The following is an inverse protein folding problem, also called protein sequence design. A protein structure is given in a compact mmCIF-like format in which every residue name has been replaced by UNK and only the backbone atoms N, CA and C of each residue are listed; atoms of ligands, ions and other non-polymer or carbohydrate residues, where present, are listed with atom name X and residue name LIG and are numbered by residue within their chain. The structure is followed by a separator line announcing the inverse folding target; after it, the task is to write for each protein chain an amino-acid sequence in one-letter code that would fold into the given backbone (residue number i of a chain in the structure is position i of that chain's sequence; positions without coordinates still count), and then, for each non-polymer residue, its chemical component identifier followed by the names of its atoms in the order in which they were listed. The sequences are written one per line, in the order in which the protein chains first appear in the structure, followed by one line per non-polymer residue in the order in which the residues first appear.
data_IF_088205330117
#
_entry.id   IF_088205330117
#
_cell.length_a   1.000
_cell.length_b   1.000
_cell.length_c   1.000
_cell.angle_alpha   90.00
_cell.angle_beta   90.00
_cell.angle_gamma   90.00
#
_symmetry.space_group_name_H-M   'P 1'
#
loop_
_entity.id
_entity.type
_entity.pdbx_description
1 polymer ?
#
# COMPACT_ATOMS: atom_id res chain seq x y z
N UNK A 1 -5.39 -24.90 12.13
CA UNK A 1 -4.58 -23.59 11.79
C UNK A 1 -4.00 -23.02 12.72
N UNK A 2 -2.76 -23.39 13.07
CA UNK A 2 -2.08 -22.72 14.36
C UNK A 2 -2.73 -21.51 14.83
N UNK A 3 -3.32 -20.79 16.16
CA UNK A 3 -3.71 -20.21 16.56
C UNK A 3 -2.88 -18.81 16.55
N UNK A 4 -1.69 -19.15 16.10
CA UNK A 4 -0.45 -17.78 16.54
C UNK A 4 0.55 -18.14 15.49
N UNK A 5 -0.08 -18.19 13.97
CA UNK A 5 0.28 -17.80 13.03
C UNK A 5 0.03 -16.48 12.72
N UNK A 6 0.91 -15.18 12.87
CA UNK A 6 0.63 -13.83 12.65
C UNK A 6 0.49 -13.70 10.93
N UNK A 7 -0.57 -13.44 10.21
CA UNK A 7 -0.95 -12.56 8.40
C UNK A 7 -0.28 -11.64 8.57
N UNK A 8 0.65 -11.12 8.13
CA UNK A 8 1.53 -10.15 7.67
C UNK A 8 1.01 -9.71 5.90
N UNK A 9 0.42 -8.55 6.11
CA UNK A 9 -0.10 -7.55 5.17
C UNK A 9 0.92 -6.83 4.44
N UNK A 10 1.44 -6.82 3.08
CA UNK A 10 2.46 -6.12 2.10
C UNK A 10 1.64 -5.79 1.33
N UNK A 11 1.47 -4.36 0.78
CA UNK A 11 0.35 -3.58 0.19
C UNK A 11 1.32 -3.17 -0.33
N UNK A 12 1.25 -2.76 -2.19
CA UNK A 12 2.17 -2.66 -2.94
C UNK A 12 1.14 -1.48 -3.73
N UNK A 13 0.22 -1.11 -3.03
CA UNK A 13 -1.08 -0.02 -4.25
C UNK A 13 -0.20 1.07 -4.83
N UNK A 14 1.04 1.97 -3.70
CA UNK A 14 1.91 2.72 -4.17
C UNK A 14 2.87 3.09 -4.91
N UNK A 15 2.83 1.54 -5.40
CA UNK A 15 4.02 1.06 -6.55
C UNK A 15 3.54 0.65 -7.63
N UNK A 16 3.16 -0.88 -7.26
CA UNK A 16 2.26 -1.30 -8.47
C UNK A 16 1.35 -0.95 -9.47
N UNK A 17 0.18 -0.84 -8.17
CA UNK A 17 -0.98 0.25 -8.32
C UNK A 17 -0.56 1.47 -9.41
N UNK A 18 0.42 2.41 -9.36
CA UNK A 18 1.17 3.74 -9.73
C UNK A 18 1.33 3.17 -10.92
N UNK A 19 2.12 1.65 -10.99
CA UNK A 19 3.00 1.67 -12.85
C UNK A 19 1.53 0.68 -13.57
N UNK A 20 0.29 0.62 -13.25
CA UNK A 20 -1.14 0.49 -13.94
C UNK A 20 -1.24 1.74 -14.85
N UNK A 21 -1.77 1.30 -16.12
CA UNK A 21 -1.90 2.34 -17.15
C UNK A 21 -3.12 2.98 -16.74
N UNK A 22 -3.02 4.61 -16.67
CA UNK A 22 -4.20 5.04 -16.15
C UNK A 22 -4.00 5.29 -14.50
N UNK A 23 -3.29 4.98 -13.70
CA UNK A 23 -3.00 4.77 -12.39
C UNK A 23 -1.80 5.92 -11.62
N UNK A 24 -1.61 6.55 -13.09
CA UNK A 24 -0.33 7.78 -11.99
C UNK A 24 -0.92 8.42 -11.11
N UNK A 25 -0.14 8.57 -9.99
CA UNK A 25 -0.59 9.62 -8.68
C UNK A 25 0.52 10.51 -8.86
N UNK A 26 -0.09 11.45 -8.11
CA UNK A 26 0.64 12.80 -7.92
C UNK A 26 1.60 12.55 -6.50
N UNK A 27 1.97 13.17 -5.78
CA UNK A 27 2.66 12.78 -4.08
C UNK A 27 1.77 13.37 -3.02
N UNK A 28 0.56 14.17 -3.44
CA UNK A 28 -0.96 14.54 -2.63
C UNK A 28 -1.76 12.87 -2.37
N UNK A 29 -1.93 12.62 -3.52
CA UNK A 29 -2.71 11.14 -4.09
C UNK A 29 -2.46 10.49 -3.28
N UNK A 30 -0.75 9.69 -3.89
CA UNK A 30 -0.15 8.54 -2.90
C UNK A 30 0.04 8.74 -1.30
N UNK A 31 -0.12 9.97 -0.71
CA UNK A 31 0.02 10.18 0.82
C UNK A 31 -1.19 10.27 1.11
N UNK A 32 -2.63 10.87 0.08
CA UNK A 32 -4.18 10.40 0.74
C UNK A 32 -4.08 8.83 0.77
N UNK A 33 -3.67 7.98 -0.16
CA UNK A 33 -4.19 6.64 0.21
C UNK A 33 -2.87 5.60 1.21
N UNK A 34 -1.73 6.14 1.15
CA UNK A 34 -0.97 6.06 1.80
C UNK A 34 -1.61 5.97 3.65
N UNK A 35 -2.59 6.88 3.93
CA UNK A 35 -3.09 7.45 5.32
C UNK A 35 -4.16 6.48 5.04
N UNK A 36 -5.04 5.92 3.98
CA UNK A 36 -6.49 5.07 4.10
C UNK A 36 -5.63 3.91 4.40
N UNK A 37 -4.63 3.17 3.96
CA UNK A 37 -3.60 1.93 4.23
C UNK A 37 -3.27 1.70 5.05
N UNK A 38 -2.60 2.45 6.10
CA UNK A 38 -2.66 2.78 7.19
C UNK A 38 -3.67 2.07 8.24
N UNK A 39 -4.67 3.16 7.89
CA UNK A 39 -6.43 3.21 8.94
C UNK A 39 -6.11 1.54 8.56
N UNK A 40 -6.43 1.15 7.12
CA UNK A 40 -7.01 -0.18 6.89
C UNK A 40 -6.47 -1.51 7.78
N UNK A 41 -5.27 -1.29 8.29
CA UNK A 41 -3.80 -1.69 9.33
C UNK A 41 -2.75 -2.97 8.26
N UNK A 42 -2.65 -2.54 6.89
CA UNK A 42 -2.09 -3.21 6.73
C UNK A 42 -0.53 -2.82 7.16
N UNK A 43 0.17 -4.17 7.38
CA UNK A 43 1.73 -4.07 7.99
C UNK A 43 2.85 -3.35 7.36
N UNK A 44 2.68 -3.56 6.13
CA UNK A 44 4.03 -3.04 5.41
C UNK A 44 3.42 -2.34 4.05
N UNK A 45 3.81 -1.02 3.95
CA UNK A 45 3.11 -0.19 2.64
C UNK A 45 5.01 -0.39 1.75
N UNK A 46 4.85 -0.19 0.58
CA UNK A 46 6.21 -0.41 -0.19
C UNK A 46 5.37 1.63 -1.07
N UNK A 47 6.06 2.39 -0.75
CA UNK A 47 6.55 3.54 -1.17
C UNK A 47 6.28 4.13 -2.69
N UNK A 48 6.46 3.34 -3.57
CA UNK A 48 6.85 3.79 -4.75
C UNK A 48 7.65 3.87 -5.35
N UNK A 49 8.16 4.67 -6.11
CA UNK A 49 9.41 5.72 -6.82
C UNK A 49 9.48 6.97 -6.07
N UNK A 50 11.20 7.07 -6.29
CA UNK A 50 11.30 8.27 -6.07
C UNK A 50 10.84 9.69 -6.97
#
# INVERSE_FOLDING_TARGET
MNENEKVIIFDTTLRDGEQSPGASMNAAEKMRIAVQLEKLGVDVLEAGFP
#
